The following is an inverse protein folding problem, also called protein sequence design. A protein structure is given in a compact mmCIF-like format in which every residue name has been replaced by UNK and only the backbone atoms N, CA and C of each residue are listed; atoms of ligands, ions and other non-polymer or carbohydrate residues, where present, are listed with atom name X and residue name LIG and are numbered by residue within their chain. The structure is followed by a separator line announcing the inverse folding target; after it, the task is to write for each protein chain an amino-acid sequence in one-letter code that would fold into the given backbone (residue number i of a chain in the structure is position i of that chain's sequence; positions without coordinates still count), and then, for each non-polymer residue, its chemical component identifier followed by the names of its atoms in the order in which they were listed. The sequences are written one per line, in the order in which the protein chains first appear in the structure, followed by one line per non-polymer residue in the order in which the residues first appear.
data_IF_137494209571
#
_entry.id   IF_137494209571
#
_cell.length_a   1.000
_cell.length_b   1.000
_cell.length_c   1.000
_cell.angle_alpha   90.00
_cell.angle_beta   90.00
_cell.angle_gamma   90.00
#
_symmetry.space_group_name_H-M   'P 1'
#
loop_
_entity.id
_entity.type
_entity.pdbx_description
1 polymer ?
#
# COMPACT_ATOMS: atom_id res chain seq x y z
N UNK A 1 -59.38 85.25 20.21
CA UNK A 1 -58.31 84.23 19.08
C UNK A 1 -58.63 83.96 17.91
N UNK A 2 -58.85 84.37 16.60
CA UNK A 2 -59.43 84.35 15.34
C UNK A 2 -58.73 83.08 15.09
N UNK A 3 -59.65 82.16 14.53
CA UNK A 3 -59.20 81.05 13.84
C UNK A 3 -57.70 81.10 12.84
N UNK A 4 -57.80 82.22 11.90
CA UNK A 4 -56.80 83.02 11.31
C UNK A 4 -55.02 83.30 12.19
N UNK A 5 -55.50 83.07 13.48
CA UNK A 5 -54.12 83.59 14.47
C UNK A 5 -53.66 81.77 14.91
N UNK A 6 -54.51 81.17 14.86
CA UNK A 6 -53.94 79.92 14.91
C UNK A 6 -53.40 79.28 14.09
N UNK A 7 -53.52 79.51 12.87
CA UNK A 7 -52.92 79.31 11.70
C UNK A 7 -52.35 79.66 11.14
N UNK A 8 -51.88 80.95 11.32
CA UNK A 8 -50.66 81.58 11.69
C UNK A 8 -49.60 81.07 12.27
N UNK A 9 -49.99 80.68 13.71
CA UNK A 9 -48.93 80.44 15.01
C UNK A 9 -48.09 78.83 14.68
N UNK A 10 -49.08 78.12 14.17
CA UNK A 10 -48.88 76.58 13.71
C UNK A 10 -47.80 76.68 12.33
N UNK A 11 -48.11 77.79 11.39
CA UNK A 11 -47.25 78.29 10.15
C UNK A 11 -45.78 78.40 10.87
N UNK A 12 -45.75 79.75 11.71
CA UNK A 12 -44.47 79.83 12.24
C UNK A 12 -43.69 78.96 12.88
N UNK A 13 -44.25 78.22 13.59
CA UNK A 13 -43.79 77.10 14.52
C UNK A 13 -43.29 76.09 13.43
N UNK A 14 -43.94 75.69 12.56
CA UNK A 14 -43.36 75.02 11.49
C UNK A 14 -42.07 75.11 10.97
N UNK A 15 -42.25 76.60 10.67
CA UNK A 15 -40.92 77.03 9.94
C UNK A 15 -39.93 77.46 10.61
N UNK A 16 -39.74 77.63 11.84
CA UNK A 16 -38.99 77.51 12.94
C UNK A 16 -38.21 76.32 13.39
N UNK A 17 -39.54 75.21 13.52
CA UNK A 17 -38.50 73.86 13.25
C UNK A 17 -38.08 73.47 12.18
N UNK A 18 -38.38 73.97 11.07
CA UNK A 18 -37.61 73.41 9.44
C UNK A 18 -36.29 74.13 9.48
N UNK A 19 -36.22 75.53 9.91
CA UNK A 19 -34.96 76.24 10.12
C UNK A 19 -34.15 75.31 11.13
N UNK A 20 -34.35 75.19 12.28
CA UNK A 20 -33.92 74.56 13.27
C UNK A 20 -33.05 73.48 12.82
N UNK A 21 -33.70 72.85 12.02
CA UNK A 21 -33.21 70.81 11.18
C UNK A 21 -32.49 70.90 10.22
N UNK A 22 -32.32 72.49 9.09
CA UNK A 22 -31.95 72.41 8.25
C UNK A 22 -30.47 73.42 8.21
N UNK A 23 -30.32 74.81 9.20
CA UNK A 23 -29.49 75.61 9.80
C UNK A 23 -29.45 75.19 10.94
N UNK A 24 -29.96 74.26 12.25
CA UNK A 24 -29.24 73.82 13.30
C UNK A 24 -27.95 73.34 13.33
N UNK A 25 -27.11 74.15 14.12
CA UNK A 25 -25.47 73.58 14.42
C UNK A 25 -25.03 72.71 15.74
N UNK A 26 -26.39 72.09 15.62
CA UNK A 26 -26.26 70.84 16.35
C UNK A 26 -25.99 69.13 16.24
N UNK A 27 -24.76 68.83 16.36
CA UNK A 27 -24.13 67.68 15.97
C UNK A 27 -24.81 66.58 16.80
N UNK A 28 -25.19 65.38 16.08
CA UNK A 28 -25.68 64.05 16.66
C UNK A 28 -27.22 63.90 17.38
N UNK A 29 -28.07 64.20 16.06
CA UNK A 29 -29.43 63.69 15.70
C UNK A 29 -28.95 62.62 14.55
N UNK A 30 -29.28 61.55 14.97
CA UNK A 30 -29.46 60.10 14.28
C UNK A 30 -30.73 60.08 13.24
N UNK A 31 -30.27 59.46 11.94
CA UNK A 31 -31.21 59.52 10.44
C UNK A 31 -32.32 59.23 10.78
N UNK A 32 -32.51 58.14 11.51
CA UNK A 32 -34.23 57.86 12.33
C UNK A 32 -34.65 59.24 12.62
N UNK A 33 -33.92 60.09 13.74
CA UNK A 33 -34.71 61.10 14.49
C UNK A 33 -35.23 62.17 13.23
N UNK A 34 -34.14 62.33 12.50
CA UNK A 34 -34.24 63.26 11.56
C UNK A 34 -35.40 62.95 10.67
N UNK A 35 -35.77 61.63 10.27
CA UNK A 35 -36.82 61.18 9.45
C UNK A 35 -37.93 61.13 9.86
N UNK A 36 -38.12 60.67 11.61
CA UNK A 36 -39.18 61.32 12.18
C UNK A 36 -39.44 62.31 12.97
N UNK A 37 -38.81 63.20 12.46
CA UNK A 37 -38.93 64.94 12.84
C UNK A 37 -39.45 65.76 11.57
N UNK A 38 -39.38 64.95 10.53
CA UNK A 38 -39.66 64.96 9.12
C UNK A 38 -41.16 64.70 8.76
N UNK A 39 -41.34 63.38 9.25
CA UNK A 39 -42.77 62.61 9.23
C UNK A 39 -43.50 63.00 10.23
N UNK A 40 -43.29 64.13 11.44
CA UNK A 40 -44.01 64.74 12.39
C UNK A 40 -44.31 66.49 11.53
N UNK A 41 -43.44 66.61 11.13
CA UNK A 41 -43.65 67.89 9.97
C UNK A 41 -44.48 67.77 8.65
N UNK A 42 -44.24 66.59 8.67
CA UNK A 42 -45.52 66.43 7.21
C UNK A 42 -46.70 66.28 7.61
N UNK A 43 -47.11 65.85 8.93
CA UNK A 43 -48.61 65.44 9.62
C UNK A 43 -49.12 67.05 9.83
N UNK A 44 -48.26 67.84 10.50
CA UNK A 44 -48.53 69.16 11.00
C UNK A 44 -48.78 70.25 9.92
N UNK A 45 -47.72 69.57 8.17
CA UNK A 45 -48.18 70.93 7.54
C UNK A 45 -49.60 70.51 7.39
N UNK A 46 -49.91 69.11 7.04
CA UNK A 46 -50.83 68.48 6.73
C UNK A 46 -51.93 68.82 7.35
N UNK A 47 -52.32 69.19 8.61
CA UNK A 47 -53.31 69.27 9.55
C UNK A 47 -53.38 70.81 9.27
N UNK A 48 -52.48 71.55 8.84
CA UNK A 48 -52.56 72.91 8.69
C UNK A 48 -53.52 73.07 6.97
N UNK A 49 -53.22 72.27 6.50
CA UNK A 49 -53.51 72.27 5.11
C UNK A 49 -55.07 72.27 4.93
N UNK A 50 -55.58 71.12 6.01
CA UNK A 50 -57.16 70.72 6.18
C UNK A 50 -58.09 71.99 6.83
N UNK A 51 -57.19 72.84 7.67
CA UNK A 51 -57.45 74.01 8.59
C UNK A 51 -58.02 74.45 7.40
N UNK A 52 -56.86 75.11 6.90
CA UNK A 52 -57.37 76.31 5.85
C UNK A 52 -58.27 75.63 4.66
N UNK A 53 -58.38 74.52 4.21
CA UNK A 53 -59.75 74.18 3.38
C UNK A 53 -61.49 74.10 4.10
N UNK A 54 -61.06 74.25 5.52
CA UNK A 54 -62.40 74.43 6.23
C UNK A 54 -62.34 75.84 6.45
N UNK A 55 -61.47 76.82 6.20
CA UNK A 55 -61.84 78.13 5.98
C UNK A 55 -61.92 78.80 4.74
N UNK A 56 -61.59 78.28 4.16
CA UNK A 56 -61.97 78.31 2.87
C UNK A 56 -64.04 77.75 2.38
N UNK A 57 -64.09 76.94 3.61
CA UNK A 57 -65.47 76.76 3.06
C UNK A 57 -66.58 77.45 4.21
N UNK A 58 -66.52 78.37 4.91
CA UNK A 58 -66.64 79.16 5.72
C UNK A 58 -66.80 80.65 4.68
N UNK A 59 -66.00 81.04 3.58
CA UNK A 59 -65.75 81.84 2.47
C UNK A 59 -66.82 81.50 1.77
N UNK A 60 -67.45 80.43 1.49
CA UNK A 60 -68.72 80.43 0.35
C UNK A 60 -69.70 79.91 0.50
N UNK A 61 -70.56 80.36 1.68
CA UNK A 61 -72.09 80.34 1.64
C UNK A 61 -72.27 81.95 1.99
N UNK A 62 -72.72 82.29 0.46
CA UNK A 62 -73.57 83.59 0.58
C UNK A 62 -73.49 83.58 -1.22
N UNK A 63 -74.50 82.75 -1.60
CA UNK A 63 -75.09 83.56 -2.75
C UNK A 63 -74.38 83.44 -4.26
N UNK A 64 -74.68 82.56 -5.42
CA UNK A 64 -75.94 81.70 -5.27
C UNK A 64 -76.31 82.50 -7.47
N UNK A 65 -76.29 81.46 -8.28
CA UNK A 65 -76.80 81.76 -9.36
C UNK A 65 -75.63 81.36 -10.80
N UNK A 66 -76.25 80.20 -11.38
CA UNK A 66 -76.65 80.50 -12.52
C UNK A 66 -76.35 79.01 -13.25
N UNK A 67 -77.64 78.46 -14.09
CA UNK A 67 -77.57 77.34 -14.66
C UNK A 67 -77.46 77.36 -16.23
N UNK A 68 -76.77 76.16 -16.65
CA UNK A 68 -77.25 75.89 -18.45
C UNK A 68 -75.98 75.96 -18.97
N UNK A 69 -74.57 76.08 -18.68
CA UNK A 69 -73.64 75.74 -19.45
C UNK A 69 -72.69 74.57 -18.54
N UNK A 70 -72.73 74.49 -17.15
CA UNK A 70 -72.39 73.22 -16.39
C UNK A 70 -72.56 71.79 -16.93
N UNK A 71 -73.61 71.29 -17.39
CA UNK A 71 -73.95 70.24 -17.94
C UNK A 71 -73.04 69.57 -19.01
N UNK A 72 -72.55 69.98 -20.22
CA UNK A 72 -72.00 69.90 -21.04
C UNK A 72 -70.11 70.04 -20.90
N UNK A 73 -69.80 70.68 -19.93
CA UNK A 73 -68.57 71.15 -19.29
C UNK A 73 -68.40 69.48 -18.60
N UNK A 74 -69.22 69.33 -17.71
CA UNK A 74 -69.18 68.09 -16.81
C UNK A 74 -69.32 66.33 -17.63
N UNK A 75 -70.12 66.12 -18.08
CA UNK A 75 -70.13 65.48 -19.11
C UNK A 75 -69.07 65.20 -20.15
N UNK A 76 -68.43 66.13 -20.75
CA UNK A 76 -66.94 66.19 -21.31
C UNK A 76 -65.77 66.00 -20.66
N UNK A 77 -65.92 66.59 -19.18
CA UNK A 77 -64.82 66.31 -18.33
C UNK A 77 -65.02 65.14 -17.64
N UNK A 78 -65.86 63.96 -17.66
CA UNK A 78 -66.32 62.43 -17.15
C UNK A 78 -65.34 62.26 -17.99
N UNK A 79 -66.00 62.22 -19.53
CA UNK A 79 -66.07 61.73 -20.57
C UNK A 79 -63.81 62.03 -21.18
N UNK A 80 -63.68 62.85 -20.48
CA UNK A 80 -61.70 62.96 -20.55
C UNK A 80 -61.43 61.67 -19.25
N UNK A 81 -61.85 61.72 -18.44
CA UNK A 81 -61.93 61.38 -17.01
C UNK A 81 -61.70 59.43 -17.56
N UNK A 82 -62.89 58.94 -18.00
CA UNK A 82 -63.27 57.86 -18.93
C UNK A 82 -62.44 57.41 -19.69
N UNK A 83 -61.55 58.31 -20.47
CA UNK A 83 -60.82 58.16 -21.69
C UNK A 83 -59.17 57.77 -21.45
N UNK A 84 -58.81 58.68 -20.46
CA UNK A 84 -57.67 58.59 -19.46
C UNK A 84 -57.82 57.18 -18.82
N UNK A 85 -58.44 56.82 -18.06
CA UNK A 85 -58.84 55.64 -17.28
C UNK A 85 -58.75 54.33 -18.63
N UNK A 86 -59.57 54.52 -19.41
CA UNK A 86 -59.33 53.82 -20.54
C UNK A 86 -58.25 53.45 -21.24
N UNK A 87 -57.29 54.46 -21.58
CA UNK A 87 -56.18 54.41 -22.36
C UNK A 87 -55.03 53.94 -20.93
N UNK A 88 -55.03 54.18 -19.66
CA UNK A 88 -54.23 53.35 -18.68
C UNK A 88 -54.50 52.23 -19.35
N UNK A 89 -55.81 51.46 -18.85
CA UNK A 89 -56.32 50.08 -18.85
C UNK A 89 -55.61 49.88 -20.01
N UNK A 90 -55.70 50.15 -21.45
CA UNK A 90 -55.10 49.69 -22.52
C UNK A 90 -53.88 49.69 -22.16
N UNK A 91 -53.08 50.43 -21.79
CA UNK A 91 -51.84 50.49 -21.80
C UNK A 91 -50.91 49.42 -20.67
N UNK A 92 -52.08 49.27 -19.71
CA UNK A 92 -51.85 48.12 -18.73
C UNK A 92 -52.16 46.48 -19.50
N UNK A 93 -53.06 46.39 -19.97
CA UNK A 93 -53.26 45.50 -20.59
C UNK A 93 -52.55 45.03 -22.20
N UNK A 94 -51.76 46.25 -22.51
CA UNK A 94 -50.62 45.51 -23.91
C UNK A 94 -49.24 45.12 -22.80
N UNK A 95 -48.89 45.68 -21.79
CA UNK A 95 -48.43 45.38 -21.01
C UNK A 95 -48.08 43.96 -20.32
N UNK A 96 -49.11 43.91 -20.07
CA UNK A 96 -49.47 42.32 -19.45
C UNK A 96 -49.44 41.10 -20.79
N UNK A 97 -50.00 41.61 -21.73
CA UNK A 97 -49.73 41.17 -23.04
C UNK A 97 -48.19 41.14 -23.58
N UNK A 98 -47.68 41.78 -24.09
CA UNK A 98 -46.05 41.98 -23.49
C UNK A 98 -45.20 40.68 -23.26
N UNK A 99 -45.63 40.39 -21.39
CA UNK A 99 -45.19 40.14 -20.42
C UNK A 99 -45.29 38.60 -20.76
N UNK A 100 -46.95 38.13 -21.09
CA UNK A 100 -47.28 36.76 -21.51
C UNK A 100 -46.57 36.26 -22.55
N UNK A 101 -46.22 37.43 -23.51
CA UNK A 101 -45.88 36.56 -24.93
C UNK A 101 -43.99 36.63 -24.52
N UNK A 102 -43.70 37.38 -23.48
CA UNK A 102 -42.44 37.31 -23.56
C UNK A 102 -42.43 35.71 -22.24
N UNK A 103 -43.00 35.32 -21.55
CA UNK A 103 -43.48 34.44 -20.80
C UNK A 103 -43.08 32.76 -21.41
N UNK A 104 -43.79 33.06 -22.85
CA UNK A 104 -44.05 31.82 -23.63
C UNK A 104 -42.72 31.14 -23.96
N UNK A 105 -41.98 31.82 -24.32
CA UNK A 105 -40.12 31.14 -24.80
C UNK A 105 -39.60 30.99 -23.70
N UNK A 106 -40.05 31.72 -22.61
CA UNK A 106 -39.18 31.15 -21.05
C UNK A 106 -39.59 29.42 -20.83
N UNK A 107 -41.03 29.49 -20.68
CA UNK A 107 -41.65 28.40 -20.48
C UNK A 107 -40.92 27.15 -21.49
N UNK A 108 -41.11 27.40 -22.46
CA UNK A 108 -40.34 26.15 -23.48
C UNK A 108 -38.71 25.73 -23.34
N UNK A 109 -38.08 27.16 -22.81
CA UNK A 109 -36.56 27.15 -22.11
C UNK A 109 -36.55 26.15 -21.20
N UNK A 110 -37.52 26.42 -20.18
CA UNK A 110 -37.41 25.99 -18.72
C UNK A 110 -37.85 24.14 -19.22
N UNK A 111 -39.12 23.64 -19.96
CA UNK A 111 -38.97 22.37 -20.20
C UNK A 111 -37.90 21.89 -20.91
N UNK A 112 -37.18 22.62 -21.62
CA UNK A 112 -36.05 22.06 -22.02
C UNK A 112 -35.04 21.81 -21.16
N UNK A 113 -34.73 22.51 -20.66
CA UNK A 113 -33.62 22.58 -19.07
C UNK A 113 -33.98 21.39 -18.72
N UNK A 114 -35.20 21.45 -17.71
CA UNK A 114 -36.19 20.08 -16.90
C UNK A 114 -35.35 19.05 -17.45
N UNK A 115 -36.06 18.91 -19.31
CA UNK A 115 -35.65 17.64 -19.56
C UNK A 115 -33.87 17.09 -19.84
N UNK A 116 -32.98 17.69 -20.12
CA UNK A 116 -32.00 17.97 -19.74
C UNK A 116 -31.32 17.74 -18.62
N UNK A 117 -32.03 17.72 -17.25
CA UNK A 117 -31.40 17.94 -15.83
C UNK A 117 -32.39 16.82 -15.36
N UNK A 118 -33.05 15.50 -15.94
CA UNK A 118 -33.57 14.49 -16.26
C UNK A 118 -32.41 13.47 -16.88
N UNK A 119 -32.32 13.96 -17.90
CA UNK A 119 -31.06 13.18 -18.67
C UNK A 119 -29.71 12.98 -17.82
N UNK A 120 -29.49 14.15 -17.47
CA UNK A 120 -27.93 14.53 -16.90
C UNK A 120 -27.80 13.58 -15.72
N UNK A 121 -29.30 13.68 -14.25
CA UNK A 121 -29.61 12.88 -13.51
C UNK A 121 -29.10 10.77 -13.83
N UNK A 122 -29.74 10.73 -14.96
CA UNK A 122 -30.08 9.23 -15.75
C UNK A 122 -28.68 8.90 -15.79
N UNK A 123 -27.61 9.65 -16.41
CA UNK A 123 -26.63 9.25 -17.14
C UNK A 123 -25.65 9.25 -15.62
N UNK A 124 -25.77 10.63 -14.50
CA UNK A 124 -24.68 10.41 -13.41
C UNK A 124 -25.17 9.24 -12.57
N UNK A 125 -26.69 8.41 -12.09
CA UNK A 125 -26.78 7.39 -11.95
C UNK A 125 -26.20 6.34 -12.74
N UNK A 126 -25.85 6.19 -13.99
CA UNK A 126 -25.37 5.31 -14.56
C UNK A 126 -23.69 5.08 -14.43
N UNK A 127 -23.52 6.30 -14.16
CA UNK A 127 -21.89 6.68 -13.86
C UNK A 127 -21.50 6.18 -12.69
N UNK A 128 -22.50 6.63 -11.58
CA UNK A 128 -22.26 6.00 -10.61
C UNK A 128 -21.87 4.56 -9.94
N UNK A 129 -23.40 3.96 -10.48
CA UNK A 129 -23.22 2.29 -10.75
C UNK A 129 -22.06 1.53 -11.63
N UNK A 130 -22.01 2.18 -12.45
CA UNK A 130 -20.25 1.45 -13.37
C UNK A 130 -19.23 2.10 -12.37
N UNK A 131 -18.87 3.04 -11.78
CA UNK A 131 -17.52 3.40 -10.87
C UNK A 131 -17.90 2.43 -9.90
N UNK A 132 -19.00 1.67 -8.89
CA UNK A 132 -19.26 1.11 -7.74
C UNK A 132 -18.80 -0.23 -8.47
N UNK A 133 -19.44 -0.82 -9.73
CA UNK A 133 -18.72 -2.19 -10.02
C UNK A 133 -17.22 -2.16 -10.09
N UNK A 134 -16.42 -1.41 -10.83
CA UNK A 134 -15.43 -0.90 -11.32
C UNK A 134 -14.38 -1.29 -9.89
N UNK A 135 -15.16 -0.36 -8.95
CA UNK A 135 -14.22 -0.73 -7.71
C UNK A 135 -14.18 -1.70 -7.17
N UNK A 136 -15.54 -2.40 -7.02
CA UNK A 136 -15.63 -4.08 -6.78
C UNK A 136 -14.73 -4.62 -7.28
N UNK A 137 -14.72 -4.78 -8.63
CA UNK A 137 -13.70 -5.66 -9.72
C UNK A 137 -12.36 -5.69 -9.19
N UNK A 138 -11.98 -4.30 -9.63
CA UNK A 138 -10.38 -4.03 -8.84
C UNK A 138 -9.85 -4.50 -7.06
N UNK A 139 -11.28 -4.11 -6.11
CA UNK A 139 -10.63 -4.75 -4.79
C UNK A 139 -10.73 -6.17 -5.15
N UNK A 140 -11.67 -7.19 -5.92
CA UNK A 140 -11.41 -8.53 -5.59
C UNK A 140 -10.43 -8.95 -6.40
N UNK A 141 -9.80 -8.51 -7.48
CA UNK A 141 -8.72 -8.59 -7.99
C UNK A 141 -7.58 -8.20 -7.63
N UNK A 142 -7.63 -7.47 -7.13
CA UNK A 142 -6.44 -7.14 -5.74
C UNK A 142 -5.97 -7.86 -4.87
N UNK A 143 -7.48 -7.96 -4.30
CA UNK A 143 -6.97 -8.93 -2.95
C UNK A 143 -6.64 -10.69 -3.45
N UNK A 144 -7.63 -11.08 -4.75
CA UNK A 144 -6.78 -12.27 -5.61
C UNK A 144 -5.72 -12.89 -5.65
N UNK A 145 -5.06 -11.30 -5.99
CA UNK A 145 -3.62 -11.47 -6.61
C UNK A 145 -2.70 -11.01 -5.50
N UNK A 146 -3.03 -10.59 -4.42
CA UNK A 146 -2.32 -10.71 -3.57
C UNK A 146 -2.03 -11.72 -2.23
N UNK A 147 -3.24 -12.84 -2.18
CA UNK A 147 -3.49 -14.23 -1.81
C UNK A 147 -2.45 -14.82 -2.82
N UNK A 148 -2.74 -14.75 -3.90
CA UNK A 148 -2.05 -16.08 -4.68
C UNK A 148 -0.52 -15.81 -4.53
N UNK A 149 -0.06 -14.56 -4.10
CA UNK A 149 1.00 -13.72 -3.99
C UNK A 149 1.78 -14.56 -2.54
N UNK A 150 1.21 -14.12 -1.54
CA UNK A 150 1.73 -14.48 -0.62
C UNK A 150 1.87 -15.82 -0.79
N UNK A 151 0.58 -17.07 -1.19
CA UNK A 151 0.73 -18.84 -1.14
C UNK A 151 1.98 -18.99 -2.00
N UNK A 152 1.99 -18.28 -3.10
CA UNK A 152 3.53 -18.62 -4.43
C UNK A 152 4.33 -18.44 -3.36
N UNK A 153 4.79 -17.38 -2.39
CA UNK A 153 6.06 -16.72 -1.63
C UNK A 153 6.25 -18.31 -0.41
N UNK A 154 5.12 -18.29 0.26
CA UNK A 154 5.13 -19.34 1.30
C UNK A 154 6.06 -20.58 0.73
N UNK A 155 5.14 -21.39 -0.56
CA UNK A 155 5.70 -22.03 -1.19
C UNK A 155 6.94 -22.40 -1.55
N UNK A 156 7.03 -21.16 -2.24
CA UNK A 156 9.03 -21.13 -2.45
C UNK A 156 9.79 -21.25 -1.51
N UNK A 157 9.22 -20.43 -0.03
CA UNK A 157 10.22 -20.35 1.57
C UNK A 157 10.53 -22.09 2.04
N UNK A 158 9.20 -22.56 1.70
CA UNK A 158 9.09 -24.01 2.20
C UNK A 158 10.40 -25.34 1.31
N UNK A 159 10.07 -24.46 0.12
CA UNK A 159 11.27 -24.95 -1.40
C UNK A 159 12.82 -24.70 -0.91
N UNK A 160 12.93 -23.58 -0.23
CA UNK A 160 14.18 -22.85 -0.18
C UNK A 160 14.63 -23.80 0.94
N UNK A 161 14.06 -23.89 2.19
CA UNK A 161 14.38 -24.27 3.94
C UNK A 161 14.69 -26.14 3.21
N UNK A 162 13.59 -26.65 2.40
CA UNK A 162 13.50 -27.93 2.09
C UNK A 162 15.38 -27.95 1.34
N UNK A 163 15.62 -27.68 0.28
CA UNK A 163 16.87 -27.35 -0.55
C UNK A 163 17.92 -26.57 0.67
N UNK A 164 18.17 -25.59 1.19
CA UNK A 164 19.09 -25.76 2.09
C UNK A 164 19.69 -27.19 3.02
N UNK A 165 18.05 -27.61 3.65
CA UNK A 165 18.26 -29.16 4.40
C UNK A 165 18.97 -30.08 3.80
N UNK A 166 18.82 -30.29 2.84
CA UNK A 166 19.31 -31.28 1.59
C UNK A 166 20.77 -31.33 1.57
N UNK A 167 21.10 -29.99 1.11
CA UNK A 167 22.17 -29.31 0.75
C UNK A 167 23.41 -29.81 2.22
N UNK A 168 22.33 -29.14 3.20
CA UNK A 168 23.41 -29.67 4.61
C UNK A 168 23.52 -31.17 5.15
N UNK A 169 22.61 -32.06 4.65
CA UNK A 169 22.72 -33.68 4.21
C UNK A 169 24.06 -33.79 3.71
N UNK A 170 23.75 -33.57 2.28
CA UNK A 170 25.07 -33.72 1.27
C UNK A 170 26.40 -33.25 2.21
N UNK A 171 26.79 -32.12 2.24
CA UNK A 171 27.88 -31.60 3.03
C UNK A 171 28.05 -32.89 4.66
N UNK A 172 27.09 -32.95 5.07
CA UNK A 172 27.93 -34.14 6.15
C UNK A 172 28.04 -35.58 5.63
N UNK A 173 27.32 -35.86 4.34
CA UNK A 173 27.85 -37.05 3.52
C UNK A 173 29.47 -37.25 2.72
N UNK A 174 29.63 -35.98 2.50
CA UNK A 174 30.66 -35.54 1.95
C UNK A 174 31.70 -35.83 3.28
N UNK A 175 31.70 -35.60 4.14
CA UNK A 175 32.87 -35.38 5.31
C UNK A 175 33.19 -37.18 6.03
N UNK A 176 31.49 -37.65 6.01
CA UNK A 176 32.21 -39.40 5.92
C UNK A 176 32.58 -40.07 5.49
N UNK A 177 32.31 -39.69 3.88
CA UNK A 177 33.19 -40.03 2.61
C UNK A 177 34.46 -40.05 3.05
N UNK A 178 34.60 -38.66 3.05
CA UNK A 178 36.45 -38.25 3.58
C UNK A 178 36.98 -39.19 4.45
N UNK A 179 36.48 -38.75 5.53
CA UNK A 179 36.71 -40.06 6.85
C UNK A 179 36.98 -41.13 6.41
N UNK A 180 36.19 -41.79 5.77
CA UNK A 180 35.89 -43.20 5.90
C UNK A 180 37.26 -43.48 4.42
N UNK A 181 37.47 -42.35 3.75
CA UNK A 181 38.59 -42.39 2.46
C UNK A 181 40.24 -42.30 3.42
N UNK A 182 40.17 -41.92 4.25
CA UNK A 182 41.13 -41.63 5.30
C UNK A 182 41.59 -42.47 5.88
N UNK A 183 40.48 -43.42 6.41
CA UNK A 183 40.72 -44.83 7.05
C UNK A 183 41.26 -45.67 6.52
N UNK A 184 40.77 -45.99 4.98
CA UNK A 184 40.39 -47.09 4.54
C UNK A 184 42.57 -46.76 3.67
N UNK A 185 42.73 -45.69 3.55
CA UNK A 185 44.36 -45.33 2.64
C UNK A 185 45.41 -45.82 4.47
N UNK A 186 45.09 -45.53 5.43
CA UNK A 186 45.50 -45.78 6.83
C UNK A 186 46.26 -47.63 6.90
N UNK A 187 45.10 -48.03 6.69
CA UNK A 187 44.97 -49.57 6.20
C UNK A 187 45.28 -50.23 5.01
N UNK A 188 45.31 -49.83 4.14
CA UNK A 188 46.02 -50.23 3.11
C UNK A 188 47.52 -49.53 3.80
N UNK A 189 47.97 -49.07 3.75
CA UNK A 189 49.76 -48.51 4.68
C UNK A 189 50.09 -49.69 5.60
N UNK A 190 48.83 -49.87 6.44
CA UNK A 190 48.99 -51.23 7.36
C UNK A 190 49.45 -52.38 7.14
N UNK A 191 48.67 -52.69 6.12
CA UNK A 191 48.69 -53.99 5.57
C UNK A 191 49.64 -53.94 4.38
N UNK A 192 50.13 -52.97 4.10
CA UNK A 192 51.75 -52.92 2.97
C UNK A 192 52.88 -53.12 4.39
N UNK A 193 52.81 -52.57 5.64
CA UNK A 193 53.35 -52.75 6.62
C UNK A 193 53.96 -53.76 6.76
N UNK A 194 52.67 -54.41 6.93
CA UNK A 194 52.63 -56.11 7.34
C UNK A 194 52.61 -56.92 6.12
N UNK A 195 52.87 -56.98 5.25
CA UNK A 195 53.42 -57.61 3.97
C UNK A 195 54.92 -57.39 4.17
N UNK A 196 55.57 -56.41 4.42
CA UNK A 196 56.66 -56.26 4.23
C UNK A 196 57.41 -56.93 4.86
N UNK A 197 56.85 -57.34 6.45
CA UNK A 197 57.29 -58.02 7.64
C UNK A 197 57.07 -59.35 7.16
N UNK A 198 56.18 -60.02 6.79
CA UNK A 198 56.00 -61.48 6.35
C UNK A 198 56.81 -61.74 5.65
N UNK A 199 57.14 -60.74 4.30
CA UNK A 199 58.18 -61.45 3.27
C UNK A 199 59.61 -61.21 3.59
N UNK A 200 59.92 -60.24 4.56
CA UNK A 200 61.04 -60.39 5.47
C UNK A 200 61.26 -61.88 6.47
N UNK A 201 60.42 -62.35 7.07
CA UNK A 201 60.32 -63.69 8.21
C UNK A 201 60.22 -64.44 6.77
N UNK A 202 59.32 -64.47 5.77
CA UNK A 202 59.66 -65.74 4.95
C UNK A 202 61.68 -66.08 4.32
N UNK A 203 61.99 -64.70 3.90
CA UNK A 203 63.14 -65.08 3.90
C UNK A 203 64.11 -65.53 4.80
N UNK A 204 63.78 -65.07 6.13
CA UNK A 204 64.65 -65.55 7.30
C UNK A 204 64.64 -67.40 7.60
N UNK A 205 62.98 -67.29 7.30
CA UNK A 205 62.91 -68.89 7.31
C UNK A 205 63.54 -69.56 6.57
N UNK A 206 63.44 -69.26 4.89
CA UNK A 206 64.25 -69.74 3.69
C UNK A 206 65.51 -69.89 4.26
N UNK A 207 66.41 -68.71 4.78
CA UNK A 207 67.52 -68.96 5.18
C UNK A 207 68.02 -70.00 6.18
N UNK A 208 67.17 -69.93 7.15
CA UNK A 208 67.54 -70.86 8.18
C UNK A 208 67.36 -72.30 7.84
N UNK A 209 66.15 -72.90 6.80
CA UNK A 209 66.14 -74.14 6.26
C UNK A 209 67.07 -74.29 5.73
N UNK A 210 67.95 -73.91 4.69
CA UNK A 210 69.31 -73.94 4.11
C UNK A 210 70.10 -74.22 5.04
N UNK A 211 70.19 -73.43 6.25
CA UNK A 211 71.55 -73.61 7.25
C UNK A 211 71.34 -74.65 7.90
N UNK A 212 70.00 -75.76 8.28
CA UNK A 212 69.32 -76.86 8.73
C UNK A 212 69.80 -77.75 7.86
N UNK A 213 69.77 -77.83 6.17
CA UNK A 213 70.01 -78.60 4.99
C UNK A 213 71.78 -79.07 5.52
N UNK A 214 72.32 -77.72 5.37
CA UNK A 214 73.76 -78.10 5.03
C UNK A 214 74.13 -78.45 6.69
N UNK A 215 73.56 -78.45 7.64
CA UNK A 215 74.32 -79.38 9.05
C UNK A 215 73.68 -80.15 8.36
N UNK A 216 72.47 -81.22 8.38
CA UNK A 216 72.36 -82.15 7.81
C UNK A 216 73.16 -82.89 7.25
N UNK A 217 73.66 -82.29 5.67
CA UNK A 217 74.15 -82.77 4.97
C UNK A 217 75.80 -83.11 5.52
N UNK A 218 76.08 -82.34 6.22
CA UNK A 218 77.81 -82.56 7.26
C UNK A 218 77.06 -83.45 8.48
N UNK A 219 76.44 -83.55 9.09
CA UNK A 219 75.80 -84.44 10.12
C UNK A 219 75.92 -86.20 9.22
N UNK A 220 75.65 -86.13 7.83
CA UNK A 220 75.01 -87.34 7.34
C UNK A 220 76.97 -87.71 7.20
N UNK A 221 77.65 -86.72 6.27
CA UNK A 221 79.01 -87.19 6.30
C UNK A 221 79.48 -86.86 7.36
N UNK A 222 79.40 -87.13 8.58
CA UNK A 222 79.74 -87.71 9.89
C UNK A 222 79.84 -89.09 10.07
N UNK A 223 78.44 -89.57 9.77
CA UNK A 223 78.35 -90.54 10.28
C UNK A 223 78.84 -91.74 9.10
N UNK A 224 78.67 -90.96 7.64
CA UNK A 224 80.06 -91.88 6.81
C UNK A 224 81.40 -92.14 7.01
N UNK A 225 81.89 -91.99 7.90
CA UNK A 225 83.06 -92.59 8.34
C UNK A 225 82.76 -94.15 8.34
N UNK A 226 83.72 -95.05 7.78
CA UNK A 226 83.96 -96.68 7.60
C UNK A 226 85.01 -96.40 8.34
N UNK A 227 84.96 -97.32 9.84
CA UNK A 227 85.57 -97.48 10.36
C UNK A 227 84.88 -98.97 10.62
N UNK A 228 84.91 -100.03 10.35
CA UNK A 228 85.99 -100.89 11.59
C UNK A 228 87.08 -101.18 11.19
N UNK A 229 88.33 -101.17 12.46
CA UNK A 229 89.49 -101.61 12.04
C UNK A 229 89.42 -103.06 11.74
N UNK A 230 90.48 -103.29 10.42
CA UNK A 230 91.02 -104.64 10.13
C UNK A 230 92.63 -104.82 10.97
N UNK A 231 92.37 -104.34 12.19
CA UNK A 231 94.09 -105.76 12.72
C UNK A 231 93.83 -106.75 12.28
N UNK A 232 93.96 -107.27 11.44
CA UNK A 232 94.45 -108.51 10.75
C UNK A 232 95.95 -108.59 11.13
N UNK A 233 96.08 -108.24 12.41
CA UNK A 233 97.17 -109.52 12.82
C UNK A 233 97.54 -110.60 12.14
N UNK A 234 98.17 -111.03 11.11
CA UNK A 234 97.98 -112.66 10.58
C UNK A 234 98.48 -113.12 11.75
N UNK A 235 98.28 -114.39 12.05
CA UNK A 235 98.91 -115.50 13.09
C UNK A 235 100.04 -115.95 12.26
N UNK A 236 100.17 -115.79 11.09
CA UNK A 236 101.17 -116.68 10.32
C UNK A 236 102.22 -116.53 10.23
N UNK A 237 102.37 -114.67 10.29
CA UNK A 237 103.89 -114.48 10.16
C UNK A 237 104.27 -114.25 11.78
N UNK A 238 103.87 -114.67 12.90
CA UNK A 238 104.77 -114.93 14.08
C UNK A 238 104.57 -116.55 14.51
N UNK A 239 104.12 -117.78 13.70
CA UNK A 239 104.33 -118.87 13.65
C UNK A 239 105.73 -119.55 13.16
N UNK A 240 105.81 -118.15 12.13
CA UNK A 240 106.91 -118.45 11.10
C UNK A 240 108.35 -117.97 11.83
N UNK A 241 108.22 -117.16 12.31
CA UNK A 241 109.20 -116.42 13.38
C UNK A 241 109.55 -117.34 14.75
N UNK A 242 108.40 -117.51 15.13
CA UNK A 242 109.11 -118.71 15.72
C UNK A 242 109.71 -119.94 15.86
N UNK A 243 108.60 -120.47 14.53
CA UNK A 243 109.08 -121.85 13.73
C UNK A 243 110.96 -121.70 13.21
N UNK A 244 111.01 -120.69 12.75
CA UNK A 244 112.52 -120.15 12.45
C UNK A 244 113.15 -120.56 13.62
N UNK A 245 113.31 -119.72 15.11
CA UNK A 245 114.20 -119.48 16.07
C UNK A 245 114.21 -121.01 16.84
N UNK A 246 112.66 -122.17 16.87
CA UNK A 246 112.96 -123.12 17.36
C UNK A 246 114.05 -124.00 16.52
N UNK A 247 113.81 -123.82 15.05
CA UNK A 247 114.67 -124.75 14.09
C UNK A 247 116.20 -124.11 14.21
N UNK A 248 116.59 -122.78 14.55
CA UNK A 248 117.71 -122.52 14.80
C UNK A 248 117.97 -122.78 15.82
N UNK A 249 117.49 -122.98 17.30
CA UNK A 249 118.35 -123.45 18.33
C UNK A 249 118.49 -124.81 18.23
N UNK A 250 117.69 -125.97 17.47
CA UNK A 250 117.85 -127.30 17.54
C UNK A 250 118.82 -127.79 16.43
N UNK A 251 119.57 -127.11 15.84
CA UNK A 251 121.05 -127.37 15.07
C UNK A 251 122.28 -126.96 15.36
N UNK A 252 121.69 -126.22 16.83
CA UNK A 252 123.50 -126.04 17.85
C UNK A 252 123.66 -126.75 19.29
N UNK A 253 122.75 -127.60 19.45
CA UNK A 253 122.59 -128.28 20.46
C UNK A 253 122.66 -130.05 20.53
N UNK A 254 123.25 -130.25 19.51
CA UNK A 254 123.63 -131.97 19.19
C UNK A 254 124.81 -132.27 18.31
#
# INVERSE_FOLDING_TARGET
MTLACKTADLLSLATQGLNHIIYGKDALRSADERRSALTQLAVTVQAAAKLADVVHVEGLTTSGGVTTVGGNIQALTERMRTDTRRGETEMEAERIGRGVHQMEPIKAKTEKVTKHAEKLAAETGMLRTKTEKVGSETEREAMGETERIKAETEKMGKEIERSVAETGRLHAEAEKVEKETERLKAEAMMVRSEKMKIDAETERVKAEMERMKMEADRSVQAVDIPQPGNHTETPRADVERTWRLIAQCRCRGG
#
